data_IF_883957932338
#
_entry.id   IF_883957932338
#
_cell.length_a   1.000
_cell.length_b   1.000
_cell.length_c   1.000
_cell.angle_alpha   90.00
_cell.angle_beta   90.00
_cell.angle_gamma   90.00
#
_symmetry.space_group_name_H-M   'P 1'
#
loop_
_entity.id
_entity.type
_entity.pdbx_description
1 polymer ?
#
# COMPACT_ATOMS: atom_id res chain seq x y z
N UNK A 1 -4.67 15.59 -22.72
CA UNK A 1 -4.29 16.31 -21.09
C UNK A 1 -3.52 15.66 -20.38
N UNK A 2 -3.91 13.68 -19.55
CA UNK A 2 -3.35 12.99 -18.90
C UNK A 2 -1.86 12.37 -19.73
N UNK A 3 -1.64 12.49 -20.84
CA UNK A 3 -0.57 12.05 -21.77
C UNK A 3 0.51 13.22 -21.65
N UNK A 4 0.32 14.08 -21.37
CA UNK A 4 1.52 15.33 -20.87
C UNK A 4 2.10 15.50 -19.91
N UNK A 5 3.51 15.47 -20.04
CA UNK A 5 4.21 15.32 -18.97
C UNK A 5 3.98 16.39 -17.49
N UNK A 6 3.53 17.33 -17.78
CA UNK A 6 2.89 17.77 -17.32
C UNK A 6 2.01 17.64 -15.83
N UNK A 7 1.17 16.58 -16.19
CA UNK A 7 0.30 15.73 -15.51
C UNK A 7 0.83 14.81 -15.03
N UNK A 8 2.17 14.42 -14.47
CA UNK A 8 2.80 13.39 -13.86
C UNK A 8 3.13 14.13 -12.30
N UNK A 9 2.66 15.66 -11.90
CA UNK A 9 3.05 15.72 -10.84
C UNK A 9 1.64 16.45 -10.61
N UNK A 10 0.56 16.48 -11.11
CA UNK A 10 -0.92 16.34 -10.97
C UNK A 10 -0.92 15.05 -10.07
N UNK A 11 -0.46 13.90 -10.86
CA UNK A 11 -1.33 12.72 -10.39
C UNK A 11 -0.36 12.17 -9.00
N UNK A 12 1.07 12.72 -8.84
CA UNK A 12 1.87 12.45 -7.77
C UNK A 12 1.02 12.75 -6.46
N UNK A 13 0.56 14.36 -6.91
CA UNK A 13 0.64 15.38 -5.78
C UNK A 13 -1.33 14.95 -5.19
N UNK A 14 -1.91 14.23 -6.41
CA UNK A 14 -3.07 13.58 -5.84
C UNK A 14 -3.12 12.32 -5.06
N UNK A 15 -2.19 11.23 -5.61
CA UNK A 15 -2.07 9.57 -5.34
C UNK A 15 -1.52 10.19 -3.54
N UNK A 16 -0.48 10.99 -3.23
CA UNK A 16 -0.22 11.99 -2.42
C UNK A 16 -0.81 11.72 -1.07
N UNK A 17 -2.16 12.83 -1.63
CA UNK A 17 -2.79 13.25 -0.58
C UNK A 17 -3.84 11.81 -0.22
N UNK A 18 -4.62 11.25 -1.38
CA UNK A 18 -5.81 10.05 -1.03
C UNK A 18 -5.41 9.02 -0.61
N UNK A 19 -3.62 8.80 -0.56
CA UNK A 19 -2.91 7.88 0.12
C UNK A 19 -2.82 7.89 1.16
N UNK A 20 -2.38 9.13 1.58
CA UNK A 20 -1.61 9.73 2.72
C UNK A 20 -0.08 9.30 2.79
N UNK A 21 0.29 9.23 1.40
CA UNK A 21 1.94 8.92 1.21
C UNK A 21 2.84 10.20 1.85
N UNK A 22 2.10 10.99 1.71
CA UNK A 22 2.82 12.48 2.31
C UNK A 22 3.17 12.45 3.62
N UNK A 23 2.13 11.68 4.71
CA UNK A 23 2.91 11.49 5.98
C UNK A 23 4.07 10.29 5.69
N UNK A 24 4.16 9.87 4.78
CA UNK A 24 5.23 8.47 4.32
C UNK A 24 7.12 8.86 5.40
N UNK A 25 7.59 9.60 4.67
CA UNK A 25 8.46 9.78 5.28
C UNK A 25 8.71 10.46 7.14
N UNK A 26 7.16 10.88 7.76
CA UNK A 26 7.33 10.76 9.40
C UNK A 26 7.18 9.38 9.84
N UNK A 27 6.83 8.11 9.13
CA UNK A 27 6.76 6.80 9.36
C UNK A 27 7.59 6.83 9.94
N UNK A 28 8.01 6.16 11.27
CA UNK A 28 9.10 5.37 11.99
C UNK A 28 8.88 4.40 12.84
N UNK A 29 8.66 3.12 12.02
CA UNK A 29 8.51 2.81 12.52
C UNK A 29 9.69 1.93 13.87
N UNK A 30 9.23 1.39 15.06
CA UNK A 30 10.06 0.46 16.49
C UNK A 30 11.27 -0.31 15.65
N UNK A 31 12.36 0.63 15.62
CA UNK A 31 13.69 0.05 15.27
C UNK A 31 14.05 -1.59 15.69
N UNK A 32 13.46 -1.73 17.08
CA UNK A 32 13.75 -2.53 17.78
C UNK A 32 12.76 -3.88 17.17
N UNK A 33 11.87 -3.45 16.87
CA UNK A 33 10.58 -4.32 16.36
C UNK A 33 10.56 -4.41 14.91
N UNK A 34 11.05 -3.91 14.02
CA UNK A 34 11.70 -3.94 12.48
C UNK A 34 12.92 -3.35 12.27
N UNK A 35 13.17 -4.14 12.36
CA UNK A 35 14.85 -3.76 12.10
C UNK A 35 15.54 -3.26 10.47
N UNK A 36 15.45 -3.83 9.71
CA UNK A 36 14.96 -4.02 8.22
C UNK A 36 14.43 -2.83 7.56
N UNK A 37 13.29 -2.31 8.50
CA UNK A 37 13.15 -0.83 7.86
C UNK A 37 13.84 0.20 8.02
N UNK A 38 14.53 0.30 6.99
CA UNK A 38 15.27 1.55 6.61
C UNK A 38 14.56 2.82 5.92
N UNK A 39 15.58 3.86 5.80
CA UNK A 39 15.29 4.93 4.90
C UNK A 39 14.97 4.69 3.51
N UNK A 40 15.76 3.77 3.00
CA UNK A 40 15.75 3.46 1.43
C UNK A 40 14.66 2.49 1.14
N UNK A 41 14.08 1.79 1.61
CA UNK A 41 12.91 0.20 1.85
C UNK A 41 11.61 1.46 2.18
N UNK A 42 11.53 2.80 3.10
CA UNK A 42 10.40 3.47 3.25
C UNK A 42 10.41 4.59 1.86
N UNK A 43 11.65 4.70 1.06
CA UNK A 43 11.90 5.94 0.08
C UNK A 43 10.95 4.07 -1.26
N UNK A 44 11.36 3.11 -1.22
CA UNK A 44 11.21 2.14 -2.17
C UNK A 44 9.32 1.91 -1.95
N UNK A 45 9.12 1.91 -0.92
CA UNK A 45 7.89 1.94 -0.50
C UNK A 45 6.71 2.82 -1.17
N UNK A 46 7.13 4.22 -1.04
CA UNK A 46 6.23 5.27 -1.41
C UNK A 46 6.87 5.26 -2.92
N UNK A 47 7.54 5.14 -3.81
CA UNK A 47 7.80 5.07 -5.54
C UNK A 47 6.94 3.85 -5.79
N UNK A 48 7.06 2.62 -5.08
CA UNK A 48 6.40 1.42 -5.79
C UNK A 48 4.47 1.45 -5.55
N UNK A 49 4.25 2.80 -5.22
CA UNK A 49 2.57 3.11 -4.53
C UNK A 49 2.48 4.46 -6.14
N UNK A 50 3.44 5.48 -6.05
CA UNK A 50 3.12 6.28 -6.82
C UNK A 50 3.39 6.01 -8.25
N UNK A 51 4.29 4.83 -8.58
CA UNK A 51 4.66 4.23 -9.95
C UNK A 51 3.01 3.28 -9.96
N UNK A 52 2.48 2.82 -9.72
CA UNK A 52 1.16 2.32 -9.55
C UNK A 52 0.00 2.67 -9.88
N UNK A 53 -0.11 3.88 -9.17
CA UNK A 53 -1.38 4.71 -9.62
C UNK A 53 -1.02 5.92 -10.80
N UNK A 54 0.36 5.86 -10.99
CA UNK A 54 0.46 6.56 -12.04
C UNK A 54 0.76 5.56 -13.51
N UNK A 55 0.48 4.86 -12.96
CA UNK A 55 0.48 3.94 -14.75
C UNK A 55 -0.93 3.39 -15.23
N UNK A 56 -1.57 2.78 -13.54
CA UNK A 56 -3.14 2.77 -13.31
C UNK A 56 -3.74 4.33 -14.42
N UNK A 57 -3.78 5.11 -13.85
CA UNK A 57 -4.23 6.27 -14.61
C UNK A 57 -3.49 6.79 -15.70
N UNK A 58 -2.56 6.45 -16.19
CA UNK A 58 -1.88 6.88 -17.42
C UNK A 58 -2.44 5.85 -18.65
N UNK A 59 -2.83 4.23 -18.10
CA UNK A 59 -3.08 3.58 -19.19
C UNK A 59 -4.79 3.43 -19.08
N UNK A 60 -4.97 4.25 -18.54
CA UNK A 60 -6.58 4.42 -18.72
C UNK A 60 -7.20 3.04 -17.84
N UNK A 61 -6.56 2.48 -16.44
CA UNK A 61 -6.64 1.36 -16.35
C UNK A 61 -7.59 1.08 -15.15
N UNK A 62 -8.52 -0.06 -15.40
CA UNK A 62 -9.60 -0.30 -14.31
C UNK A 62 -9.45 0.04 -13.11
N UNK A 63 -10.08 1.24 -12.34
CA UNK A 63 -10.58 1.36 -10.97
C UNK A 63 -10.42 0.04 -10.17
N UNK A 64 -10.80 -0.62 -10.28
CA UNK A 64 -10.73 -2.33 -9.83
C UNK A 64 -9.48 -3.14 -9.44
N UNK A 65 -8.80 -2.79 -10.17
CA UNK A 65 -7.38 -2.73 -10.14
C UNK A 65 -6.28 -2.32 -9.57
N UNK A 66 -6.83 -1.82 -8.77
CA UNK A 66 -6.50 -0.93 -7.31
C UNK A 66 -6.72 -1.84 -6.54
N UNK A 67 -7.21 -3.05 -6.62
CA UNK A 67 -7.37 -4.04 -5.44
C UNK A 67 -7.10 -5.51 -5.69
N UNK A 68 -7.06 -5.32 -6.87
CA UNK A 68 -7.04 -6.90 -7.65
C UNK A 68 -5.75 -7.03 -8.65
N UNK A 69 -5.32 -6.43 -9.05
CA UNK A 69 -4.01 -5.96 -10.04
C UNK A 69 -3.18 -6.89 -9.17
N UNK A 70 -2.47 -7.66 -10.16
CA UNK A 70 -1.55 -9.09 -10.09
C UNK A 70 -0.07 -8.46 -10.41
N UNK A 71 0.35 -6.82 -10.67
CA UNK A 71 1.36 -6.45 -10.80
C UNK A 71 1.81 -5.46 -9.90
N UNK A 72 2.95 -5.06 -9.69
CA UNK A 72 3.28 -3.96 -8.64
C UNK A 72 5.10 -3.22 -9.32
N UNK A 73 5.28 -2.40 -8.77
CA UNK A 73 6.73 -2.14 -9.12
C UNK A 73 7.81 -2.33 -8.47
N UNK A 74 8.72 -2.65 -8.94
CA UNK A 74 9.60 -3.30 -7.59
C UNK A 74 11.74 -3.06 -8.22
N UNK A 75 11.80 -2.38 -6.70
CA UNK A 75 13.62 -1.98 -7.51
C UNK A 75 14.36 -3.43 -6.47
N UNK A 76 15.34 -3.27 -7.00
CA UNK A 76 16.29 -4.75 -5.76
C UNK A 76 15.65 -4.43 -4.15
N UNK A 77 15.73 -3.45 -3.47
CA UNK A 77 16.01 -3.45 -2.32
C UNK A 77 14.08 -3.72 -2.01
N UNK A 78 13.06 -3.34 -2.82
CA UNK A 78 12.02 -3.87 -2.42
C UNK A 78 11.45 -5.63 -2.87
N UNK A 79 12.21 -5.78 -3.79
CA UNK A 79 12.04 -7.09 -4.38
C UNK A 79 12.69 -8.37 -3.20
N UNK A 80 14.00 -7.20 -3.01
CA UNK A 80 14.63 -8.48 -1.63
C UNK A 80 13.63 -8.72 -0.42
N UNK A 81 13.19 -7.38 0.31
CA UNK A 81 12.03 -7.27 1.10
C UNK A 81 10.86 -8.14 0.66
N UNK A 82 10.12 -8.43 -0.36
CA UNK A 82 9.37 -8.89 -0.89
C UNK A 82 9.57 -10.85 -1.26
N UNK A 83 10.87 -10.84 -1.30
CA UNK A 83 11.20 -12.35 -1.56
C UNK A 83 11.05 -12.47 -3.18
N UNK A 84 11.13 -11.94 -4.19
CA UNK A 84 11.21 -11.66 -5.54
C UNK A 84 12.76 -11.57 -5.94
N UNK A 85 12.49 -13.01 -6.45
CA UNK A 85 13.78 -13.27 -7.11
C UNK A 85 13.94 -12.72 -8.68
N UNK A 86 15.02 -12.24 -9.35
CA UNK A 86 15.68 -11.59 -10.41
C UNK A 86 15.36 -10.01 -10.50
N UNK A 87 15.21 -9.37 -10.00
CA UNK A 87 14.97 -7.80 -9.71
C UNK A 87 16.25 -7.38 -9.19
N UNK A 88 17.47 -6.51 -10.09
CA UNK A 88 18.73 -5.98 -10.03
C UNK A 88 18.41 -4.81 -10.27
N UNK A 89 19.25 -3.98 -8.88
CA UNK A 89 19.48 -2.31 -9.76
C UNK A 89 18.42 -1.13 -9.23
N UNK A 90 18.59 -0.19 -8.81
CA UNK A 90 17.74 0.63 -8.55
C UNK A 90 16.86 0.87 -8.89
N UNK A 91 16.54 1.11 -10.57
CA UNK A 91 15.70 1.26 -11.04
C UNK A 91 14.11 0.38 -10.93
N UNK A 92 13.13 1.14 -10.94
CA UNK A 92 11.55 0.38 -10.68
C UNK A 92 11.23 -0.07 -11.85
N UNK A 93 10.83 -1.61 -11.96
CA UNK A 93 10.39 -2.27 -12.91
C UNK A 93 9.04 -2.50 -12.78
N UNK A 94 7.91 -3.17 -13.85
CA UNK A 94 6.66 -3.65 -13.07
C UNK A 94 7.21 -5.27 -13.45
N UNK A 95 6.59 -5.41 -12.46
CA UNK A 95 6.83 -7.33 -12.23
C UNK A 95 5.14 -7.58 -11.79
N UNK A 96 4.92 -8.90 -12.42
CA UNK A 96 3.21 -9.90 -12.25
C UNK A 96 3.79 -10.89 -11.39
N UNK A 97 2.85 -10.73 -9.97
CA UNK A 97 3.03 -12.28 -9.90
C UNK A 97 2.03 -13.51 -10.03
N UNK A 98 2.59 -14.69 -9.98
CA UNK A 98 1.62 -15.39 -10.53
C UNK A 98 1.15 -16.13 -9.31
N UNK A 99 1.14 -15.73 -8.16
CA UNK A 99 0.38 -16.06 -6.83
C UNK A 99 -0.71 -15.13 -6.55
N UNK A 100 -1.97 -15.59 -6.20
CA UNK A 100 -3.33 -14.86 -5.44
C UNK A 100 -2.96 -14.20 -4.16
N UNK A 101 -1.92 -13.75 -3.62
CA UNK A 101 -1.50 -13.52 -2.33
C UNK A 101 -1.35 -12.15 -1.81
N UNK A 102 -1.16 -11.19 -3.14
CA UNK A 102 -0.79 -9.56 -2.95
C UNK A 102 -1.65 -9.03 -3.96
N UNK A 103 -2.86 -8.49 -3.84
CA UNK A 103 -3.35 -8.21 -4.73
C UNK A 103 -3.38 -6.23 -4.73
N UNK A 104 -3.15 -5.54 -5.34
CA UNK A 104 -3.31 -4.51 -6.07
C UNK A 104 -2.60 -3.36 -4.64
N UNK A 105 -3.25 -2.00 -3.83
CA UNK A 105 -2.75 -1.35 -2.94
C UNK A 105 -3.13 -1.61 -1.71
N UNK A 106 -3.30 -2.72 -1.68
CA UNK A 106 -3.78 -3.62 -0.18
C UNK A 106 -2.72 -4.53 0.40
N UNK A 107 -2.11 -4.41 -0.77
CA UNK A 107 -0.73 -5.75 -0.61
C UNK A 107 0.59 -5.01 -0.54
N UNK A 108 0.41 -3.58 -0.67
CA UNK A 108 2.06 -3.02 -0.93
C UNK A 108 2.47 -2.47 0.35
N UNK A 109 3.17 -2.33 0.83
CA UNK A 109 4.29 -1.88 2.16
C UNK A 109 3.66 -0.58 2.21
N UNK A 110 3.84 -0.05 1.63
CA UNK A 110 3.23 1.61 2.08
C UNK A 110 1.95 1.74 2.73
N UNK A 111 0.83 0.98 2.17
CA UNK A 111 -0.27 1.56 2.79
C UNK A 111 -0.51 0.37 3.52
N UNK A 112 0.06 -0.99 4.25
CA UNK A 112 0.01 -1.86 5.00
C UNK A 112 0.77 -0.91 6.67
N UNK A 113 2.28 -0.38 6.10
CA UNK A 113 3.00 0.40 6.87
C UNK A 113 2.16 1.53 7.82
N UNK A 114 1.35 2.64 6.09
CA UNK A 114 1.15 3.61 6.70
C UNK A 114 -0.51 3.50 7.87
N UNK A 115 -0.82 2.14 7.50
CA UNK A 115 -2.18 2.04 8.21
C UNK A 115 -1.80 1.01 9.35
N UNK A 116 -0.78 1.30 9.79
CA UNK A 116 -0.38 0.27 11.23
C UNK A 116 0.14 1.12 12.67
N UNK A 117 0.38 0.84 13.59
CA UNK A 117 0.43 1.66 14.41
C UNK A 117 2.57 0.92 14.37
N UNK A 118 3.21 2.23 15.12
CA UNK A 118 4.90 1.88 14.90
C UNK A 118 5.57 0.15 15.51
N UNK A 119 4.58 -0.16 16.44
CA UNK A 119 5.43 -1.41 17.16
C UNK A 119 4.70 -2.48 16.63
N UNK A 120 2.95 -2.45 15.63
CA UNK A 120 2.32 -3.54 15.54
C UNK A 120 0.97 -3.30 14.17
N UNK A 121 1.35 -4.46 13.74
CA UNK A 121 -0.43 -4.13 12.67
C UNK A 121 -1.43 -3.95 13.33
N UNK A 122 -2.55 -2.95 12.71
CA UNK A 122 -3.52 -2.73 13.13
C UNK A 122 -4.50 -2.97 12.11
N UNK A 123 -5.49 -3.84 11.83
CA UNK A 123 -6.36 -4.46 11.14
C UNK A 123 -7.75 -3.28 11.05
N UNK A 124 -7.35 -3.25 12.74
CA UNK A 124 -8.64 -1.73 12.81
C UNK A 124 -8.44 -0.85 11.70
N UNK A 125 -7.21 -0.01 11.87
CA UNK A 125 -6.67 1.06 11.47
C UNK A 125 -6.66 0.94 9.59
N UNK A 126 -6.28 -0.12 9.48
CA UNK A 126 -6.69 -0.45 8.02
C UNK A 126 -8.12 -0.64 7.40
N UNK A 127 -9.04 -1.20 8.44
CA UNK A 127 -10.28 -1.06 7.73
C UNK A 127 -11.17 0.18 7.59
N UNK A 128 -10.41 1.28 8.43
CA UNK A 128 -10.96 2.38 9.04
C UNK A 128 -10.54 3.31 7.50
N UNK A 129 -8.87 2.96 6.87
CA UNK A 129 -8.46 3.84 6.37
C UNK A 129 -9.11 3.14 4.37
N UNK A 130 -9.60 1.90 4.73
CA UNK A 130 -10.40 1.48 3.20
C UNK A 130 -11.87 2.30 3.30
N UNK A 131 -12.51 2.26 4.68
CA UNK A 131 -14.10 3.09 5.11
C UNK A 131 -13.54 4.82 4.04
N UNK A 132 -12.60 4.96 4.66
CA UNK A 132 -12.02 6.68 4.20
C UNK A 132 -11.83 7.02 2.87
N UNK A 133 -11.18 6.09 2.32
CA UNK A 133 -10.19 6.54 1.06
C UNK A 133 -10.91 5.65 -0.25
N UNK A 134 -11.32 4.62 0.36
CA UNK A 134 -12.34 3.96 -0.70
C UNK A 134 -13.62 3.96 -1.07
N UNK A 135 -13.98 3.43 -0.16
CA UNK A 135 -15.77 3.88 0.19
C UNK A 135 -16.38 5.24 0.54
N UNK A 136 -15.64 6.25 0.69
CA UNK A 136 -16.05 7.71 1.09
C UNK A 136 -17.31 7.48 2.06
N UNK A 137 -17.36 6.32 3.21
CA UNK A 137 -17.73 5.85 4.11
C UNK A 137 -17.27 5.74 5.63
N UNK A 138 -16.66 7.36 6.40
CA UNK A 138 -16.21 7.20 6.78
C UNK A 138 -16.48 6.53 8.19
N UNK A 139 -16.27 6.32 9.20
CA UNK A 139 -16.69 5.35 10.44
C UNK A 139 -17.05 6.43 11.15
N UNK A 140 -18.45 6.24 11.62
CA UNK A 140 -19.03 7.41 13.18
C UNK A 140 -17.77 7.10 14.19
N UNK A 141 -17.37 8.36 15.06
CA UNK A 141 -16.62 8.46 15.64
C UNK A 141 -16.45 8.39 16.91
N UNK A 142 -17.86 6.81 17.28
CA UNK A 142 -18.32 6.52 18.29
C UNK A 142 -17.63 5.18 18.68
N UNK A 143 -16.75 4.74 19.75
CA UNK A 143 -16.05 4.02 20.85
C UNK A 143 -16.72 2.56 20.67
N UNK A 144 -18.30 2.47 20.17
CA UNK A 144 -18.80 1.58 20.22
C UNK A 144 -19.26 0.92 19.53
N UNK A 145 -18.78 0.36 18.26
CA UNK A 145 -18.90 0.16 17.40
C UNK A 145 -18.79 -1.78 16.58
N UNK A 146 -17.88 -2.23 18.34
CA UNK A 146 -18.06 -3.43 17.86
C UNK A 146 -18.87 -4.47 17.75
N UNK A 147 -20.43 -4.02 17.41
CA UNK A 147 -21.69 -4.68 17.05
C UNK A 147 -21.84 -4.57 15.08
N UNK A 148 -21.62 -3.67 14.21
CA UNK A 148 -22.63 -3.39 12.98
C UNK A 148 -21.31 -4.17 12.39
N UNK A 149 -19.97 -4.21 12.51
CA UNK A 149 -19.13 -4.44 11.16
C UNK A 149 -19.02 -5.78 10.43
N UNK A 150 -19.48 -6.69 11.13
CA UNK A 150 -19.44 -8.16 10.82
C UNK A 150 -18.92 -8.46 9.29
N UNK A 151 -19.40 -7.72 8.48
CA UNK A 151 -18.98 -7.70 7.00
C UNK A 151 -17.16 -7.38 6.93
N UNK A 152 -17.08 -5.87 6.85
CA UNK A 152 -15.66 -5.49 6.80
C UNK A 152 -14.28 -6.02 7.79
N UNK A 153 -15.05 -6.85 8.85
CA UNK A 153 -13.65 -7.24 9.74
C UNK A 153 -13.60 -8.41 8.61
N UNK A 154 -14.67 -9.18 8.23
CA UNK A 154 -14.06 -10.72 7.44
C UNK A 154 -12.70 -10.56 6.84
N UNK A 155 -12.72 -9.34 5.91
CA UNK A 155 -11.84 -8.51 4.66
C UNK A 155 -10.54 -8.30 5.76
N UNK A 156 -10.82 -7.51 6.89
CA UNK A 156 -9.82 -7.40 7.50
C UNK A 156 -8.72 -8.31 7.99
N UNK A 157 -9.82 -9.29 8.65
CA UNK A 157 -9.55 -10.71 9.14
C UNK A 157 -8.50 -11.58 8.20
N UNK A 158 -9.06 -11.85 6.97
CA UNK A 158 -9.22 -12.90 5.98
C UNK A 158 -7.55 -12.02 5.33
N UNK A 159 -7.09 -11.11 5.19
CA UNK A 159 -5.80 -10.21 5.58
C UNK A 159 -4.85 -10.67 6.46
N UNK A 160 -5.12 -10.77 7.99
CA UNK A 160 -4.68 -11.29 8.87
C UNK A 160 -3.38 -12.06 8.81
N UNK A 161 -4.22 -13.27 8.32
CA UNK A 161 -3.78 -14.60 8.23
C UNK A 161 -2.81 -14.50 7.45
N UNK A 162 -2.62 -14.26 6.36
CA UNK A 162 -1.66 -14.53 4.97
C UNK A 162 -0.16 -13.46 5.75
N UNK A 163 -0.79 -12.32 6.04
CA UNK A 163 0.08 -11.24 6.65
C UNK A 163 1.59 -11.02 7.07
N UNK A 164 1.71 -12.16 7.80
CA UNK A 164 2.78 -12.38 8.98
C UNK A 164 4.30 -12.47 8.15
N UNK A 165 4.07 -13.09 7.33
CA UNK A 165 5.32 -13.48 6.44
C UNK A 165 5.80 -12.26 5.42
N UNK A 166 5.16 -11.49 5.33
CA UNK A 166 5.26 -9.94 4.28
C UNK A 166 5.52 -8.96 4.76
N UNK A 167 5.68 -8.81 6.42
CA UNK A 167 6.14 -7.46 7.27
C UNK A 167 7.85 -7.66 7.72
N UNK A 168 8.18 -8.73 7.84
CA UNK A 168 9.33 -9.19 8.31
C UNK A 168 10.26 -9.95 7.65
#
# INVERSE_FOLDING_TARGET
>A
MLSDPKSSALIENFAGQWLYLRNFPGLKPDPDAFPEFDDNLREAFRRETELFVTSLIREDGNVLELLTADYTYLNERLAEHYGVPGVYGNHFRKVTFDNDVRGGLLGQGSILAATSYPNRTSPTLRGKWVLDNLLGAPPPLHPQMFRILKTAILIALALCVKDWKLIV
#
